data_IF_870369597560
#
_entry.id   IF_870369597560
#
_cell.length_a   1.000
_cell.length_b   1.000
_cell.length_c   1.000
_cell.angle_alpha   90.00
_cell.angle_beta   90.00
_cell.angle_gamma   90.00
#
_symmetry.space_group_name_H-M   'P 1'
#
loop_
_entity.id
_entity.type
_entity.pdbx_description
1 polymer ?
#
# COMPACT_ATOMS: atom_id res chain seq x y z
N UNK A 1 3.20 9.42 -8.26
CA UNK A 1 4.36 10.21 -8.80
C UNK A 1 5.25 11.05 -7.84
N UNK A 2 4.04 11.77 -7.12
CA UNK A 2 5.51 13.21 -6.40
C UNK A 2 6.18 12.25 -5.54
N UNK A 3 5.98 11.77 -4.40
CA UNK A 3 6.40 10.34 -3.33
C UNK A 3 7.25 9.79 -4.11
N UNK A 4 7.33 9.15 -5.05
CA UNK A 4 8.26 8.58 -5.76
C UNK A 4 9.31 9.17 -6.23
N UNK A 5 9.44 10.09 -6.66
CA UNK A 5 10.10 11.02 -7.25
C UNK A 5 11.25 11.75 -6.02
N UNK A 6 10.35 12.43 -5.03
CA UNK A 6 11.11 12.66 -3.86
C UNK A 6 11.36 11.67 -3.13
N UNK A 7 10.89 11.00 -2.42
CA UNK A 7 11.75 9.65 -1.54
C UNK A 7 10.94 8.36 -2.41
N UNK A 8 11.70 7.72 -3.15
CA UNK A 8 11.78 6.82 -3.48
C UNK A 8 11.71 5.58 -2.76
N UNK A 9 12.80 5.51 -1.76
CA UNK A 9 12.51 4.57 -0.40
C UNK A 9 11.38 4.36 0.69
N UNK A 10 10.75 5.25 0.41
CA UNK A 10 9.33 5.43 1.04
C UNK A 10 8.32 4.81 0.36
N UNK A 11 8.15 5.18 -1.05
CA UNK A 11 7.45 4.21 -1.91
C UNK A 11 7.40 2.79 -2.04
N UNK A 12 8.82 2.50 -2.52
CA UNK A 12 9.33 0.52 -2.43
C UNK A 12 9.16 -0.11 -0.84
N UNK A 13 9.37 0.82 0.30
CA UNK A 13 8.55 0.72 1.78
C UNK A 13 7.39 0.31 1.92
N UNK A 14 6.41 0.98 1.14
CA UNK A 14 5.12 0.85 1.08
C UNK A 14 5.08 -0.19 0.07
N UNK A 15 5.24 -0.43 -1.03
CA UNK A 15 5.02 -1.24 -2.28
C UNK A 15 5.43 -2.46 -1.72
N UNK A 16 6.38 -3.15 -0.61
CA UNK A 16 6.99 -4.42 -0.33
C UNK A 16 6.03 -4.48 0.60
N UNK A 17 5.29 -3.69 1.73
CA UNK A 17 4.68 -3.91 2.95
C UNK A 17 3.27 -4.15 2.42
N UNK A 18 2.81 -3.70 1.79
CA UNK A 18 1.34 -4.12 0.84
C UNK A 18 1.45 -5.41 0.41
N UNK A 19 2.51 -5.93 -1.09
CA UNK A 19 2.62 -7.48 -1.24
C UNK A 19 2.81 -8.27 0.03
N UNK A 20 4.13 -7.79 1.40
CA UNK A 20 4.12 -8.57 2.34
C UNK A 20 2.48 -8.75 2.98
N UNK A 21 1.78 -7.72 3.27
CA UNK A 21 0.79 -7.97 4.08
C UNK A 21 -0.62 -8.48 3.17
N UNK A 22 -0.42 -8.40 2.00
CA UNK A 22 -1.47 -9.94 1.30
C UNK A 22 -1.28 -11.04 1.35
N UNK A 23 0.24 -11.43 1.28
CA UNK A 23 0.53 -13.06 1.48
C UNK A 23 0.15 -13.10 2.72
N UNK A 24 0.43 -12.32 3.78
CA UNK A 24 0.33 -12.76 5.74
C UNK A 24 -1.29 -13.18 5.39
N UNK A 25 -2.08 -11.66 4.59
CA UNK A 25 -4.11 -11.95 5.25
C UNK A 25 -4.18 -13.51 4.28
N UNK A 26 -3.62 -13.85 2.69
CA UNK A 26 -3.91 -14.70 2.58
C UNK A 26 -3.40 -15.98 3.37
N UNK A 27 -2.45 -16.34 3.75
CA UNK A 27 -1.72 -17.17 5.01
C UNK A 27 -2.48 -17.28 6.14
N UNK A 28 -2.70 -16.76 6.54
CA UNK A 28 -4.10 -16.61 7.74
C UNK A 28 -5.12 -17.13 7.24
N UNK A 29 -5.51 -16.83 6.31
CA UNK A 29 -6.72 -17.61 5.37
C UNK A 29 -6.85 -18.71 5.52
N UNK A 30 -5.90 -19.66 4.98
CA UNK A 30 -5.45 -20.44 4.78
C UNK A 30 -5.18 -21.73 6.16
N UNK A 31 -4.45 -20.70 6.93
CA UNK A 31 -4.92 -21.60 8.23
C UNK A 31 -6.15 -21.90 9.05
N UNK A 32 -6.58 -21.09 8.54
CA UNK A 32 -7.95 -20.67 9.15
C UNK A 32 -8.62 -21.88 8.51
N UNK A 33 -8.49 -21.79 6.74
CA UNK A 33 -9.30 -23.01 6.21
C UNK A 33 -8.93 -24.58 6.31
N UNK A 34 -7.83 -24.33 7.07
CA UNK A 34 -7.18 -25.36 7.18
C UNK A 34 -7.26 -26.17 8.27
N UNK A 35 -7.37 -25.18 9.71
CA UNK A 35 -7.95 -25.62 11.23
C UNK A 35 -9.35 -26.08 10.73
N UNK A 36 -10.51 -25.55 10.16
CA UNK A 36 -11.54 -25.88 9.77
C UNK A 36 -12.12 -27.25 9.45
N UNK A 37 -11.15 -27.54 8.47
CA UNK A 37 -11.08 -29.03 7.57
C UNK A 37 -10.42 -30.14 8.35
N UNK A 38 -9.62 -29.73 9.15
CA UNK A 38 -9.48 -30.68 10.09
C UNK A 38 -9.78 -30.97 11.28
N UNK A 39 -11.00 -30.22 11.72
CA UNK A 39 -11.97 -30.30 12.63
C UNK A 39 -12.93 -30.82 12.35
N UNK A 40 -13.17 -31.03 10.35
CA UNK A 40 -14.21 -31.65 10.19
C UNK A 40 -13.79 -32.90 10.10
N UNK A 41 -12.83 -33.16 9.45
CA UNK A 41 -12.40 -34.63 9.16
C UNK A 41 -12.07 -35.59 10.51
N UNK A 42 -12.25 -34.79 11.59
CA UNK A 42 -12.09 -35.62 12.96
C UNK A 42 -13.18 -36.20 13.51
N UNK A 43 -12.81 -37.89 13.35
CA UNK A 43 -13.73 -38.78 13.64
C UNK A 43 -13.25 -39.55 14.99
N UNK A 44 -14.30 -39.48 15.67
CA UNK A 44 -13.95 -40.34 17.12
C UNK A 44 -13.93 -39.21 18.50
N UNK A 45 -12.86 -39.64 19.16
CA UNK A 45 -12.49 -38.95 20.95
C UNK A 45 -11.87 -37.67 20.61
N UNK A 46 -11.84 -36.69 20.11
CA UNK A 46 -10.46 -35.59 19.32
C UNK A 46 -9.52 -35.07 20.20
N UNK A 47 -10.46 -35.61 21.82
CA UNK A 47 -9.00 -35.47 22.69
C UNK A 47 -8.40 -36.32 22.98
N UNK A 48 -8.33 -37.55 22.23
CA UNK A 48 -7.63 -38.72 22.87
C UNK A 48 -6.82 -38.57 21.09
N UNK A 49 -6.88 -37.67 20.21
CA UNK A 49 -6.17 -38.02 19.05
C UNK A 49 -4.73 -36.66 19.39
N UNK A 50 -3.72 -37.20 19.76
CA UNK A 50 -2.49 -36.70 20.36
C UNK A 50 -2.36 -35.54 18.66
N UNK A 51 -2.28 -36.70 17.97
CA UNK A 51 -1.34 -35.85 16.37
C UNK A 51 -2.13 -34.39 16.13
N UNK A 52 -3.50 -34.52 16.01
CA UNK A 52 -4.80 -33.83 15.92
C UNK A 52 -4.00 -32.58 16.71
N UNK A 53 -4.09 -32.50 18.14
CA UNK A 53 -3.56 -31.68 18.98
C UNK A 53 -2.59 -31.08 19.04
N UNK A 54 -1.38 -31.51 18.32
CA UNK A 54 -0.18 -31.02 17.77
C UNK A 54 -0.34 -30.15 16.72
N UNK A 55 -1.08 -30.36 16.12
CA UNK A 55 -1.64 -29.98 14.21
C UNK A 55 -2.07 -28.68 14.73
N UNK A 56 -3.38 -28.38 15.75
CA UNK A 56 -4.05 -27.51 16.34
C UNK A 56 -2.98 -26.51 16.93
N UNK A 57 -1.70 -27.17 17.71
CA UNK A 57 -1.28 -25.96 18.29
C UNK A 57 -0.31 -25.22 17.68
N UNK A 58 0.69 -25.84 16.91
CA UNK A 58 1.07 -25.22 15.51
C UNK A 58 0.40 -24.58 14.35
N UNK A 59 -0.78 -24.93 14.11
CA UNK A 59 -1.90 -23.72 13.27
C UNK A 59 -1.75 -22.46 14.32
N UNK A 60 -2.06 -22.61 15.14
CA UNK A 60 -2.80 -21.66 16.43
C UNK A 60 -1.41 -20.21 16.41
N UNK A 61 -0.17 -21.32 16.72
CA UNK A 61 0.83 -20.46 16.95
C UNK A 61 0.97 -19.92 15.24
N UNK A 62 1.28 -20.53 14.53
CA UNK A 62 1.31 -19.72 13.23
C UNK A 62 0.53 -18.80 12.66
N UNK A 63 -0.48 -18.83 13.15
CA UNK A 63 -1.61 -17.92 13.12
C UNK A 63 -1.26 -16.63 13.83
N UNK A 64 -1.05 -16.70 15.34
CA UNK A 64 -0.93 -15.66 16.12
C UNK A 64 0.86 -14.80 15.67
N UNK A 65 1.44 -15.84 14.79
CA UNK A 65 2.71 -15.00 14.68
C UNK A 65 2.18 -14.30 13.23
N UNK A 66 1.60 -14.74 12.20
CA UNK A 66 0.90 -13.60 11.35
C UNK A 66 -0.03 -12.46 11.67
N UNK A 67 -1.39 -12.45 12.58
CA UNK A 67 -1.55 -11.70 12.99
C UNK A 67 -0.86 -10.41 13.89
N UNK A 68 0.30 -10.85 14.49
CA UNK A 68 1.49 -9.69 15.32
C UNK A 68 1.96 -9.21 13.80
N UNK A 69 2.25 -10.27 13.14
CA UNK A 69 2.86 -9.17 11.50
C UNK A 69 2.22 -8.26 11.36
N UNK A 70 0.47 -9.07 11.02
CA UNK A 70 -0.13 -8.09 10.04
C UNK A 70 -0.47 -6.62 11.17
N UNK A 71 0.01 -6.73 12.69
CA UNK A 71 -0.78 -6.01 13.37
C UNK A 71 0.81 -4.62 13.36
N UNK A 72 1.57 -5.41 13.41
CA UNK A 72 2.91 -4.58 12.81
C UNK A 72 2.81 -3.74 11.61
N UNK A 73 2.49 -4.28 11.05
CA UNK A 73 1.94 -4.04 9.09
C UNK A 73 0.88 -2.37 9.12
N UNK A 74 0.55 -2.69 10.15
CA UNK A 74 -0.79 -1.67 10.21
C UNK A 74 0.11 -0.73 10.65
N UNK A 75 1.05 -0.71 11.70
CA UNK A 75 0.83 0.65 12.38
C UNK A 75 2.17 1.16 11.55
N UNK A 76 2.81 0.37 10.90
CA UNK A 76 4.41 0.81 9.90
C UNK A 76 3.64 1.65 8.72
N UNK A 77 2.58 0.93 8.33
CA UNK A 77 1.59 2.11 6.85
C UNK A 77 0.60 2.81 7.59
N UNK A 78 0.55 2.72 8.83
CA UNK A 78 -0.07 4.43 8.96
C UNK A 78 1.09 5.55 9.21
N UNK A 79 2.04 4.90 9.56
CA UNK A 79 3.64 6.59 9.72
C UNK A 79 4.41 6.62 8.10
N UNK A 80 3.81 5.36 7.35
CA UNK A 80 4.25 5.68 5.68
C UNK A 80 2.66 6.63 5.17
N UNK A 81 2.10 6.45 5.41
CA UNK A 81 0.91 7.07 5.32
C UNK A 81 0.73 8.71 5.93
N UNK A 82 1.26 8.55 6.90
CA UNK A 82 1.43 10.37 7.47
C UNK A 82 2.75 11.41 6.51
N UNK A 83 3.56 10.37 6.79
CA UNK A 83 4.65 11.07 5.52
C UNK A 83 4.54 11.08 4.01
N UNK A 84 3.71 10.24 3.60
CA UNK A 84 3.26 10.74 2.17
C UNK A 84 2.34 12.06 2.16
N UNK A 85 1.28 12.02 3.45
CA UNK A 85 0.61 12.87 3.49
C UNK A 85 0.96 14.17 3.27
N UNK A 86 2.09 14.24 3.90
CA UNK A 86 2.96 15.90 3.80
C UNK A 86 2.89 16.20 2.27
N UNK A 87 3.65 15.11 1.63
CA UNK A 87 3.01 15.92 -0.34
C UNK A 87 1.87 15.98 -0.35
N UNK A 88 0.31 15.79 -0.15
CA UNK A 88 -0.89 16.03 -0.69
C UNK A 88 -1.46 17.45 -1.32
N UNK A 89 -0.85 18.51 -0.39
CA UNK A 89 -0.53 19.90 -0.85
C UNK A 89 -0.16 19.77 -2.71
N UNK A 90 0.85 19.33 -2.74
CA UNK A 90 1.83 19.62 -4.06
C UNK A 90 1.08 18.82 -5.13
N UNK A 91 0.26 17.48 -4.65
CA UNK A 91 -0.77 16.58 -5.38
C UNK A 91 -2.05 17.22 -5.81
N UNK A 92 -2.58 18.17 -5.09
CA UNK A 92 -3.75 18.79 -5.07
C UNK A 92 -3.81 19.64 -6.07
N UNK A 93 -2.13 20.35 -6.34
CA UNK A 93 -2.39 21.42 -7.22
C UNK A 93 -1.94 20.38 -8.78
N UNK A 94 -1.37 19.52 -8.95
CA UNK A 94 -1.34 19.01 -9.79
C UNK A 94 -3.00 18.36 -10.57
N UNK A 95 -3.40 18.11 -9.54
CA UNK A 95 -4.54 17.44 -9.56
C UNK A 95 -5.46 18.77 -10.29
N UNK A 96 -5.84 19.78 -9.86
CA UNK A 96 -5.84 21.04 -10.42
C UNK A 96 -5.80 21.19 -11.83
N UNK A 97 -4.24 21.34 -11.62
CA UNK A 97 -3.64 21.94 -13.12
C UNK A 97 -4.35 20.36 -14.36
N UNK A 98 -4.37 19.62 -14.36
CA UNK A 98 -5.00 18.28 -15.27
C UNK A 98 -6.16 18.42 -15.60
N UNK A 99 -6.78 19.06 -14.33
CA UNK A 99 -8.30 19.25 -14.61
C UNK A 99 -8.55 20.44 -15.40
N UNK A 100 -8.21 21.51 -15.23
CA UNK A 100 -8.10 22.56 -15.69
C UNK A 100 -7.83 22.05 -17.40
N UNK A 101 -6.49 21.75 -17.14
CA UNK A 101 -6.04 21.40 -18.88
C UNK A 101 -7.29 20.55 -19.77
N UNK A 102 -7.68 19.77 -19.04
CA UNK A 102 -8.73 18.53 -19.54
C UNK A 102 -10.35 19.60 -19.94
N UNK A 103 -10.39 20.09 -19.50
CA UNK A 103 -11.43 21.25 -19.74
C UNK A 103 -11.03 21.91 -20.71
N UNK A 104 -10.23 22.28 -21.14
CA UNK A 104 -9.41 23.39 -22.64
C UNK A 104 -10.34 22.19 -23.55
N UNK A 105 -10.52 21.25 -23.90
CA UNK A 105 -11.15 20.24 -24.78
C UNK A 105 -12.55 20.96 -25.33
N UNK A 106 -13.15 21.62 -23.92
CA UNK A 106 -14.68 21.96 -24.26
C UNK A 106 -14.60 23.19 -24.98
N UNK A 107 -13.42 23.97 -24.93
CA UNK A 107 -13.24 25.31 -26.06
C UNK A 107 -12.99 24.83 -27.52
N UNK A 108 -12.48 23.77 -27.88
CA UNK A 108 -12.36 23.08 -28.97
C UNK A 108 -11.09 21.62 -28.74
N UNK A 109 -11.83 20.88 -29.79
CA UNK A 109 -11.39 19.39 -29.81
C UNK A 109 -9.84 19.02 -29.91
N UNK A 110 -9.08 20.05 -30.29
CA UNK A 110 -7.70 19.79 -30.63
C UNK A 110 -6.93 20.33 -29.12
N UNK A 111 -7.38 20.93 -28.31
CA UNK A 111 -6.80 20.88 -26.85
C UNK A 111 -6.74 19.78 -26.05
N UNK A 112 -7.26 18.62 -26.84
CA UNK A 112 -7.36 17.12 -25.73
C UNK A 112 -5.82 16.61 -25.65
N UNK A 113 -5.47 16.68 -24.56
CA UNK A 113 -4.44 16.40 -23.75
C UNK A 113 -3.93 14.89 -23.42
N UNK A 114 -3.41 13.86 -23.18
CA UNK A 114 -3.77 12.56 -22.27
C UNK A 114 -3.14 12.58 -21.30
N UNK A 115 -3.59 11.95 -20.07
CA UNK A 115 -3.33 11.64 -18.82
C UNK A 115 -1.51 11.81 -18.69
N UNK A 116 -1.24 10.62 -19.61
CA UNK A 116 0.53 10.13 -19.91
C UNK A 116 0.90 11.70 -20.47
N UNK A 117 0.98 12.44 -21.41
CA UNK A 117 1.69 13.77 -21.84
C UNK A 117 1.92 14.74 -20.82
N UNK A 118 0.36 14.79 -20.04
CA UNK A 118 0.71 15.52 -18.13
C UNK A 118 1.41 14.92 -17.29
N UNK A 119 1.45 13.81 -16.98
CA UNK A 119 2.83 13.15 -16.22
C UNK A 119 4.00 13.40 -16.62
N UNK A 120 4.15 13.25 -17.96
CA UNK A 120 5.67 13.70 -18.42
C UNK A 120 6.09 14.88 -18.42
N UNK A 121 5.16 15.67 -18.71
CA UNK A 121 5.57 17.16 -18.69
C UNK A 121 5.86 17.09 -16.58
N UNK A 122 5.17 17.04 -16.05
CA UNK A 122 4.76 17.18 -14.29
C UNK A 122 6.23 16.36 -13.87
N UNK A 123 6.06 15.25 -14.24
CA UNK A 123 7.44 14.58 -13.62
C UNK A 123 8.70 15.75 -13.95
N UNK A 124 9.22 16.12 -15.59
CA UNK A 124 9.85 16.81 -15.38
C UNK A 124 9.91 17.92 -14.47
N UNK A 125 8.94 18.64 -14.83
CA UNK A 125 8.69 19.87 -13.85
C UNK A 125 9.44 19.57 -12.41
N UNK A 126 8.68 18.25 -11.25
CA UNK A 126 9.66 17.91 -10.45
C UNK A 126 10.91 18.05 -10.37
N UNK A 127 11.53 17.57 -11.18
CA UNK A 127 12.65 17.06 -11.73
C UNK A 127 13.67 18.49 -11.88
N UNK A 128 13.32 19.31 -11.93
CA UNK A 128 13.50 20.62 -12.87
C UNK A 128 13.56 22.05 -11.39
N UNK A 129 12.40 21.68 -10.55
CA UNK A 129 12.11 22.14 -9.61
C UNK A 129 13.49 22.36 -8.48
N UNK A 130 13.26 23.34 -7.83
CA UNK A 130 14.40 23.93 -6.71
C UNK A 130 14.78 23.00 -5.64
N UNK A 131 15.32 22.08 -5.23
CA UNK A 131 15.34 21.04 -4.44
C UNK A 131 15.79 22.36 -3.26
N UNK A 132 15.05 21.52 -1.91
CA UNK A 132 14.95 21.87 -0.12
C UNK A 132 15.11 20.87 0.04
N UNK A 133 15.99 21.40 1.34
CA UNK A 133 16.00 20.31 2.52
C UNK A 133 14.82 20.36 3.51
N UNK A 134 14.35 21.59 3.59
CA UNK A 134 12.60 22.13 4.43
C UNK A 134 11.97 21.56 3.24
N UNK A 135 10.61 21.26 3.87
CA UNK A 135 9.95 20.37 2.79
C UNK A 135 8.64 21.40 2.73
N UNK A 136 8.61 22.26 3.63
CA UNK A 136 7.87 23.26 3.35
C UNK A 136 8.06 24.20 2.09
N UNK A 137 9.17 24.32 2.44
CA UNK A 137 10.07 24.91 1.32
C UNK A 137 10.07 24.56 0.17
N UNK A 138 10.41 23.18 0.01
CA UNK A 138 10.28 22.28 -1.33
C UNK A 138 8.99 22.03 -1.73
N UNK A 139 8.13 22.24 -0.91
CA UNK A 139 6.33 22.27 -1.17
C UNK A 139 6.23 23.33 -1.93
N UNK A 140 6.81 24.74 -2.14
CA UNK A 140 6.65 25.90 -2.17
C UNK A 140 7.41 26.44 -4.21
N UNK A 141 8.59 25.70 -3.85
CA UNK A 141 9.07 25.74 -5.17
C UNK A 141 8.48 24.91 -6.42
#
# INVERSE_FOLDING_TARGET
VIVKNERKELEEQRERLIQETSVNKKLLKDLEDALLRELSTSTGNMLDNNELISTLEETKSKADEVNEKLRLATKTSKDIEKLRDLYRPAAKRGAILFFVLSEMSLITTMYQYSLTSYLDVFEFSLRKSIPDANLERRLKN
#
